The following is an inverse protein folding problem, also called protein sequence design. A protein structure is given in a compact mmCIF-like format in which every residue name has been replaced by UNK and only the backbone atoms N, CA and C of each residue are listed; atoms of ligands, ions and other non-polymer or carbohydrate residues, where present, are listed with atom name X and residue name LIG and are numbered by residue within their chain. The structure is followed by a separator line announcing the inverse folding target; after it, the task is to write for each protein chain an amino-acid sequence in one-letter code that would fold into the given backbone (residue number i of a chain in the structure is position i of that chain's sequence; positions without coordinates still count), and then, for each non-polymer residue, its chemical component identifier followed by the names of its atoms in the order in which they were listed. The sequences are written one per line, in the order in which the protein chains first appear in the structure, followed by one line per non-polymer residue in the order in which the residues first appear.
data_IF_270510752564
#
_entry.id   IF_270510752564
#
_cell.length_a   1.000
_cell.length_b   1.000
_cell.length_c   1.000
_cell.angle_alpha   90.00
_cell.angle_beta   90.00
_cell.angle_gamma   90.00
#
_symmetry.space_group_name_H-M   'P 1'
#
loop_
_entity.id
_entity.type
_entity.pdbx_description
1 polymer ?
#
# COMPACT_ATOMS: atom_id res chain seq x y z
N UNK A 1 -12.46 16.49 18.61
CA UNK A 1 -11.91 17.14 17.70
C UNK A 1 -12.00 15.79 16.65
N UNK A 2 -13.12 16.52 15.18
CA UNK A 2 -13.23 15.76 14.49
C UNK A 2 -12.01 14.49 13.78
N UNK A 3 -12.11 13.49 13.75
CA UNK A 3 -11.16 12.30 13.05
C UNK A 3 -10.87 12.67 11.64
N UNK A 4 -11.38 13.28 10.56
CA UNK A 4 -11.81 14.25 9.58
C UNK A 4 -10.19 15.45 9.64
N UNK A 5 -10.47 16.06 10.72
CA UNK A 5 -9.57 16.90 10.86
C UNK A 5 -8.57 17.01 11.22
N UNK A 6 -8.37 15.90 12.01
CA UNK A 6 -6.93 15.01 12.12
C UNK A 6 -6.46 14.75 11.11
N UNK A 7 -6.77 14.06 10.25
CA UNK A 7 -6.06 13.57 9.29
C UNK A 7 -5.94 14.45 8.46
N UNK A 8 -6.23 15.84 8.22
CA UNK A 8 -6.27 17.14 7.21
C UNK A 8 -5.22 17.33 8.26
N UNK A 9 -4.99 17.34 9.40
CA UNK A 9 -3.50 19.03 9.79
C UNK A 9 -2.31 17.69 9.88
N UNK A 10 -2.30 16.28 9.98
CA UNK A 10 -1.46 15.16 9.51
C UNK A 10 -0.90 15.29 8.08
N UNK A 11 -2.05 15.45 7.17
CA UNK A 11 -1.77 15.46 6.04
C UNK A 11 -0.64 16.85 5.71
N UNK A 12 -1.34 17.49 5.78
CA UNK A 12 -0.80 19.06 5.73
C UNK A 12 0.36 19.15 6.63
N UNK A 13 0.93 18.63 7.70
CA UNK A 13 2.07 18.91 8.39
C UNK A 13 3.32 17.73 7.57
N UNK A 14 2.79 16.74 7.12
CA UNK A 14 3.40 15.69 6.32
C UNK A 14 4.03 16.31 4.89
N UNK A 15 2.91 17.31 4.25
CA UNK A 15 3.40 18.45 3.09
C UNK A 15 4.52 18.81 3.05
N UNK A 16 4.12 19.73 4.61
CA UNK A 16 5.04 21.03 4.66
C UNK A 16 6.33 20.56 5.07
N UNK A 17 6.81 18.81 5.77
CA UNK A 17 7.89 18.86 5.52
C UNK A 17 8.41 17.99 4.20
N UNK A 18 7.31 17.57 3.25
CA UNK A 18 8.12 17.27 2.26
C UNK A 18 8.39 18.46 1.07
N UNK A 19 7.48 19.46 1.50
CA UNK A 19 8.20 20.92 0.37
C UNK A 19 9.33 21.72 1.25
N UNK A 20 9.56 21.59 2.16
CA UNK A 20 10.86 21.79 3.16
C UNK A 20 12.11 20.99 2.48
N UNK A 21 11.85 19.95 2.37
CA UNK A 21 12.33 19.19 1.96
C UNK A 21 13.51 18.90 0.19
N UNK A 22 12.52 19.21 -0.44
CA UNK A 22 12.05 19.64 -1.99
C UNK A 22 13.15 20.87 -1.97
N UNK A 23 13.03 21.73 -1.24
CA UNK A 23 13.65 23.24 -1.10
C UNK A 23 15.05 22.75 -0.71
N UNK A 24 15.33 22.14 0.48
CA UNK A 24 15.98 21.82 1.09
C UNK A 24 17.33 20.93 0.22
N UNK A 25 16.81 19.99 0.06
CA UNK A 25 17.29 18.69 -1.17
C UNK A 25 17.97 19.71 -2.57
N UNK A 26 16.73 20.71 -2.98
CA UNK A 26 17.41 21.46 -4.01
C UNK A 26 18.77 22.13 -3.90
N UNK A 27 18.83 22.94 -2.47
CA UNK A 27 19.55 23.85 -2.41
C UNK A 27 21.56 22.98 -1.65
N UNK A 28 20.64 21.89 -1.60
CA UNK A 28 22.18 20.80 -1.09
C UNK A 28 22.65 20.15 -2.10
N UNK A 29 21.86 20.19 -3.82
CA UNK A 29 22.30 19.78 -4.84
C UNK A 29 21.88 18.02 -4.63
N UNK A 30 21.47 17.39 -3.64
CA UNK A 30 21.07 16.27 -3.12
C UNK A 30 20.27 15.75 -4.20
N UNK A 31 20.16 15.51 -5.54
CA UNK A 31 19.38 15.17 -6.91
C UNK A 31 18.50 14.14 -5.89
N UNK A 32 19.04 13.20 -5.93
CA UNK A 32 18.26 11.83 -5.59
C UNK A 32 16.86 12.07 -4.08
N UNK A 33 17.73 12.62 -3.00
CA UNK A 33 16.60 12.70 -2.42
C UNK A 33 15.30 14.36 -2.80
N UNK A 34 16.11 14.75 -3.84
CA UNK A 34 15.13 15.83 -4.38
C UNK A 34 14.13 15.00 -4.76
N UNK A 35 14.29 13.85 -5.75
CA UNK A 35 13.29 13.20 -6.77
C UNK A 35 12.32 12.46 -6.10
N UNK A 36 12.96 11.88 -4.68
CA UNK A 36 12.13 11.32 -4.01
C UNK A 36 11.06 11.49 -3.26
N UNK A 37 11.93 13.40 -3.10
CA UNK A 37 10.88 14.08 -2.35
C UNK A 37 9.72 13.97 -2.96
N UNK A 38 9.92 14.43 -4.69
CA UNK A 38 9.05 15.03 -5.32
C UNK A 38 7.67 13.79 -5.68
N UNK A 39 8.46 12.42 -5.77
CA UNK A 39 7.48 11.77 -6.00
C UNK A 39 6.97 11.30 -5.06
N UNK A 40 7.16 11.28 -3.79
CA UNK A 40 6.42 11.53 -2.69
C UNK A 40 5.20 12.19 -2.71
N UNK A 41 5.29 13.42 -3.28
CA UNK A 41 4.34 14.48 -2.56
C UNK A 41 3.31 14.22 -4.07
N UNK A 42 3.76 13.82 -5.12
CA UNK A 42 2.70 13.36 -6.37
C UNK A 42 1.96 12.01 -5.89
N UNK A 43 2.40 10.89 -4.64
CA UNK A 43 1.96 9.60 -4.70
C UNK A 43 1.05 9.69 -3.56
N UNK A 44 1.29 10.70 -2.63
CA UNK A 44 0.25 11.08 -1.72
C UNK A 44 -0.74 12.37 -1.90
N UNK A 45 -0.90 12.50 -3.35
CA UNK A 45 -2.10 13.30 -3.84
C UNK A 45 -2.66 12.45 -5.12
N UNK A 46 -2.19 11.14 -5.65
CA UNK A 46 -2.90 10.47 -6.41
C UNK A 46 -4.04 9.95 -6.07
N UNK A 47 -4.29 9.53 -4.72
CA UNK A 47 -5.59 9.23 -3.98
C UNK A 47 -7.06 9.73 -4.42
N UNK A 48 -6.62 11.16 -3.84
CA UNK A 48 -7.62 11.87 -3.83
C UNK A 48 -7.53 12.45 -5.04
N UNK A 49 -7.04 12.92 -6.23
CA UNK A 49 -7.17 12.68 -7.55
C UNK A 49 -7.74 11.62 -8.19
N UNK A 50 -7.72 10.54 -7.69
CA UNK A 50 -8.21 9.68 -8.76
C UNK A 50 -10.11 9.63 -7.99
N UNK A 51 -10.45 10.10 -6.69
CA UNK A 51 -11.85 9.80 -6.05
C UNK A 51 -12.27 11.34 -6.64
N UNK A 52 -11.49 12.36 -6.81
CA UNK A 52 -12.02 13.88 -7.03
C UNK A 52 -12.41 13.97 -8.60
N UNK A 53 -11.29 13.00 -9.61
CA UNK A 53 -11.49 13.02 -11.12
C UNK A 53 -12.55 12.26 -11.59
N UNK A 54 -13.21 11.03 -10.49
CA UNK A 54 -14.15 10.52 -10.33
C UNK A 54 -13.86 9.20 -11.05
N UNK A 55 -12.91 8.37 -10.93
CA UNK A 55 -12.19 7.46 -11.84
C UNK A 55 -11.76 5.86 -10.76
N UNK A 56 -12.21 6.50 -9.41
CA UNK A 56 -12.40 5.26 -9.03
C UNK A 56 -12.59 5.88 -7.14
N UNK A 57 -13.40 5.60 -6.64
CA UNK A 57 -13.55 6.00 -5.00
C UNK A 57 -13.31 5.40 -3.95
N UNK A 58 -11.97 6.26 -3.36
CA UNK A 58 -10.99 6.22 -2.32
C UNK A 58 -11.84 6.13 -0.88
N UNK A 59 -11.84 5.48 -0.16
CA UNK A 59 -12.36 5.99 1.16
C UNK A 59 -11.00 6.63 1.79
N UNK A 60 -11.75 8.30 2.57
CA UNK A 60 -10.76 8.57 3.33
C UNK A 60 -9.72 8.22 4.37
N UNK A 61 -9.98 7.14 4.99
CA UNK A 61 -8.93 6.14 5.68
C UNK A 61 -8.02 5.50 4.91
N UNK A 62 -8.66 5.02 3.87
CA UNK A 62 -7.51 4.21 3.03
C UNK A 62 -6.53 5.12 2.35
N UNK A 63 -6.95 6.50 1.61
CA UNK A 63 -6.57 7.37 1.34
C UNK A 63 -5.07 8.13 2.54
N UNK A 64 -6.15 8.12 3.82
CA UNK A 64 -4.84 8.25 4.90
C UNK A 64 -3.63 7.47 5.29
N UNK A 65 -4.07 6.03 5.45
CA UNK A 65 -3.21 5.17 5.39
C UNK A 65 -2.05 4.84 3.94
N UNK A 66 -2.58 5.23 3.49
CA UNK A 66 -1.71 5.33 2.09
C UNK A 66 -0.63 6.61 2.21
N UNK A 67 -0.74 7.83 2.56
CA UNK A 67 -0.08 9.18 2.97
C UNK A 67 0.55 9.11 3.57
N UNK A 68 0.52 7.86 4.87
CA UNK A 68 0.82 7.63 6.25
C UNK A 68 2.24 6.10 5.75
N UNK A 69 1.79 5.45 4.59
CA UNK A 69 3.10 4.85 4.44
C UNK A 69 3.80 5.33 3.51
N UNK A 70 3.31 6.03 2.44
CA UNK A 70 4.35 6.84 1.79
C UNK A 70 5.47 7.73 2.36
N UNK A 71 4.78 8.62 3.44
CA UNK A 71 5.73 9.13 4.36
C UNK A 71 6.44 8.29 4.68
N UNK A 72 5.73 7.40 5.76
CA UNK A 72 6.60 6.32 6.30
C UNK A 72 7.83 6.04 5.25
N UNK A 73 8.17 5.85 4.33
CA UNK A 73 8.49 4.94 3.64
C UNK A 73 9.94 5.85 3.04
N UNK A 74 9.46 6.54 1.99
CA UNK A 74 10.17 7.60 1.31
C UNK A 74 10.85 8.85 2.10
N UNK A 75 10.36 9.31 2.96
CA UNK A 75 10.44 10.47 3.40
C UNK A 75 11.34 10.37 4.88
N UNK A 76 10.74 9.20 6.13
CA UNK A 76 11.54 8.95 6.76
C UNK A 76 12.06 8.04 6.76
N UNK A 77 12.12 6.91 5.72
CA UNK A 77 12.86 5.60 5.52
C UNK A 77 14.17 6.09 5.25
N UNK A 78 13.95 6.90 3.57
CA UNK A 78 15.30 6.72 2.65
C UNK A 78 15.62 8.26 3.12
N UNK A 79 15.14 9.53 3.50
CA UNK A 79 15.42 10.54 3.65
C UNK A 79 16.19 11.15 4.98
N UNK A 80 15.66 10.60 6.49
CA UNK A 80 16.01 10.44 7.33
C UNK A 80 16.78 9.13 7.78
N UNK A 81 16.68 8.46 7.04
CA UNK A 81 17.85 7.36 7.25
C UNK A 81 17.08 6.40 8.04
N UNK A 82 15.76 5.75 8.18
CA UNK A 82 14.92 5.31 9.34
C UNK A 82 15.39 3.70 8.62
N UNK A 83 15.35 3.69 7.61
CA UNK A 83 15.97 2.13 7.25
C UNK A 83 17.64 1.58 7.67
N UNK A 84 18.02 2.62 8.21
CA UNK A 84 19.77 2.38 9.00
C UNK A 84 19.52 2.67 10.20
N UNK A 85 18.64 3.01 11.18
CA UNK A 85 18.63 3.82 12.28
C UNK A 85 18.01 3.14 13.26
N UNK A 86 16.56 2.16 12.26
CA UNK A 86 15.60 1.40 13.12
C UNK A 86 15.76 -0.04 12.55
N UNK A 87 16.29 -1.23 13.28
CA UNK A 87 16.30 -2.27 12.33
C UNK A 87 15.00 -3.24 12.36
N UNK A 88 13.66 -2.29 12.42
CA UNK A 88 11.96 -3.05 12.74
C UNK A 88 11.70 -2.43 11.43
N UNK A 89 12.31 -1.23 11.06
CA UNK A 89 11.67 -0.12 10.00
C UNK A 89 10.71 -0.66 8.97
N UNK A 90 12.05 -1.16 8.56
CA UNK A 90 11.84 -1.92 7.12
C UNK A 90 10.69 -3.12 7.07
N UNK A 91 11.49 -4.10 7.85
CA UNK A 91 10.63 -5.03 8.19
C UNK A 91 8.94 -4.81 8.85
N UNK A 92 8.84 -3.92 9.05
CA UNK A 92 7.23 -3.22 9.62
C UNK A 92 6.80 -2.40 8.20
N UNK A 93 7.22 -2.29 7.53
CA UNK A 93 6.29 -1.67 5.80
C UNK A 93 6.86 -2.63 5.19
N UNK A 94 7.32 -3.86 5.41
CA UNK A 94 7.23 -4.71 4.29
C UNK A 94 5.72 -5.77 4.83
N UNK A 95 5.65 -6.09 6.44
CA UNK A 95 4.85 -6.40 6.72
C UNK A 95 3.02 -5.59 6.18
N UNK A 96 3.55 -4.16 6.76
CA UNK A 96 2.22 -3.62 6.37
C UNK A 96 1.51 -3.78 4.64
N UNK A 97 2.92 -3.79 4.09
CA UNK A 97 2.63 -3.73 2.50
C UNK A 97 1.91 -4.60 1.90
N UNK A 98 3.04 -6.11 2.27
CA UNK A 98 1.97 -7.40 2.60
C UNK A 98 0.41 -7.88 2.89
N UNK A 99 0.02 -7.21 4.04
CA UNK A 99 -1.21 -6.88 4.29
C UNK A 99 -1.79 -6.11 3.09
N UNK A 100 -1.90 -4.88 2.72
CA UNK A 100 -2.36 -4.13 2.18
C UNK A 100 -2.84 -4.65 0.82
N UNK A 101 -1.88 -5.49 0.06
CA UNK A 101 -1.80 -6.07 -1.59
C UNK A 101 -2.44 -7.38 -1.27
N UNK A 102 -2.79 -8.11 -0.37
CA UNK A 102 -3.19 -9.08 0.19
C UNK A 102 -4.97 -8.62 0.34
N UNK A 103 -5.26 -7.39 0.32
CA UNK A 103 -6.51 -6.96 0.84
C UNK A 103 -6.34 -6.18 -0.37
N UNK A 104 -6.20 -6.23 -1.23
CA UNK A 104 -6.11 -5.41 -2.69
C UNK A 104 -6.33 -6.88 -3.62
N UNK A 105 -6.07 -8.01 -3.52
CA UNK A 105 -5.70 -8.95 -4.22
C UNK A 105 -7.29 -9.99 -3.51
N UNK A 106 -7.76 -9.84 -2.03
CA UNK A 106 -9.28 -10.04 -1.76
C UNK A 106 -10.05 -9.48 -2.71
N UNK A 107 -10.26 -8.25 -2.23
CA UNK A 107 -11.01 -7.05 -3.01
C UNK A 107 -11.42 -8.20 -4.92
N UNK A 108 -10.47 -8.05 -5.08
CA UNK A 108 -10.41 -7.99 -6.40
C UNK A 108 -11.46 -8.92 -6.96
N UNK A 109 -10.95 -10.17 -6.45
CA UNK A 109 -11.49 -11.74 -6.73
C UNK A 109 -13.12 -11.77 -5.90
N UNK A 110 -13.10 -10.92 -4.71
CA UNK A 110 -14.96 -10.96 -4.11
C UNK A 110 -15.30 -10.17 -4.98
N UNK A 111 -15.28 -9.22 -5.95
CA UNK A 111 -15.50 -8.47 -6.50
C UNK A 111 -16.38 -9.08 -8.07
N UNK A 112 -15.11 -9.78 -8.99
CA UNK A 112 -15.31 -10.86 -10.06
C UNK A 112 -16.11 -12.08 -9.09
N UNK A 113 -15.77 -12.66 -8.22
CA UNK A 113 -16.86 -13.90 -7.88
C UNK A 113 -18.26 -12.98 -7.15
N UNK A 114 -18.57 -12.19 -6.89
CA UNK A 114 -20.00 -11.27 -6.90
C UNK A 114 -20.72 -10.84 -7.90
N UNK A 115 -19.94 -10.58 -9.72
CA UNK A 115 -20.56 -9.94 -10.79
C UNK A 115 -21.66 -11.71 -11.10
N UNK A 116 -22.67 -10.70 -11.64
CA UNK A 116 -24.10 -12.37 -11.63
C UNK A 116 -23.79 -12.52 -13.24
N UNK A 117 -22.78 -11.67 -14.13
CA UNK A 117 -22.44 -12.07 -14.85
C UNK A 117 -21.37 -13.43 -15.12
N UNK A 118 -20.99 -14.36 -13.84
CA UNK A 118 -19.87 -14.70 -14.00
C UNK A 118 -20.19 -15.37 -12.92
N UNK A 119 -20.67 -16.82 -13.29
CA UNK A 119 -20.98 -18.15 -13.15
C UNK A 119 -20.20 -19.16 -12.38
N UNK A 120 -19.44 -18.38 -11.87
CA UNK A 120 -17.87 -18.56 -10.50
C UNK A 120 -18.43 -19.12 -9.10
N UNK A 121 -18.96 -20.15 -8.32
CA UNK A 121 -18.64 -19.92 -7.19
C UNK A 121 -17.75 -20.26 -6.42
N UNK A 122 -16.65 -19.34 -6.01
CA UNK A 122 -15.29 -19.38 -5.94
C UNK A 122 -15.09 -20.00 -4.50
N UNK A 123 -14.74 -21.02 -3.78
CA UNK A 123 -14.81 -21.42 -2.66
C UNK A 123 -14.14 -20.56 -1.59
N UNK A 124 -14.37 -20.32 -0.28
CA UNK A 124 -13.49 -19.09 0.77
C UNK A 124 -12.19 -19.77 0.15
N UNK A 125 -11.54 -20.96 0.51
CA UNK A 125 -10.14 -21.28 0.11
C UNK A 125 -8.72 -20.27 -1.09
N UNK A 126 -9.74 -20.76 -2.39
CA UNK A 126 -9.23 -20.15 -3.31
C UNK A 126 -9.29 -18.46 -3.21
N UNK A 127 -10.30 -18.28 -2.98
CA UNK A 127 -10.01 -16.68 -2.82
C UNK A 127 -8.37 -16.35 -1.72
N UNK A 128 -8.41 -16.80 -0.39
CA UNK A 128 -7.91 -16.68 -0.08
C UNK A 128 -6.57 -17.16 -0.69
N UNK A 129 -6.21 -18.24 -1.25
CA UNK A 129 -5.18 -18.50 -1.80
C UNK A 129 -4.46 -17.36 -2.73
N UNK A 130 -6.04 -16.87 -3.96
CA UNK A 130 -5.43 -16.16 -4.75
C UNK A 130 -4.57 -14.59 -4.25
N UNK A 131 -5.39 -14.18 -3.04
CA UNK A 131 -5.24 -13.29 -2.59
C UNK A 131 -3.73 -12.80 -1.81
N UNK A 132 -3.16 -14.17 -1.26
CA UNK A 132 -1.72 -14.83 -0.99
C UNK A 132 -0.87 -14.75 -2.35
N UNK A 133 -1.06 -14.88 -3.19
CA UNK A 133 -0.27 -15.52 -4.36
C UNK A 133 -0.11 -13.97 -5.47
N UNK A 134 -1.16 -13.41 -5.33
CA UNK A 134 -1.13 -12.17 -5.47
C UNK A 134 -0.47 -11.20 -4.64
N UNK A 135 -0.52 -10.48 -3.62
CA UNK A 135 0.42 -10.05 -2.76
C UNK A 135 1.98 -10.30 -2.44
N UNK A 136 2.46 -11.46 -2.99
CA UNK A 136 3.59 -11.86 -2.57
C UNK A 136 4.00 -11.93 -3.89
N UNK A 137 2.99 -11.82 -5.21
CA UNK A 137 3.45 -11.92 -6.26
C UNK A 137 4.25 -10.18 -6.49
N UNK A 138 3.76 -9.46 -5.78
CA UNK A 138 3.79 -7.65 -6.09
C UNK A 138 4.83 -8.05 -5.14
N UNK A 139 4.97 -8.49 -4.17
CA UNK A 139 6.56 -8.33 -3.14
C UNK A 139 7.68 -8.53 -4.04
N UNK A 140 7.80 -9.70 -5.19
CA UNK A 140 8.67 -10.32 -6.02
C UNK A 140 9.22 -8.84 -7.03
N UNK A 141 7.96 -8.50 -7.59
CA UNK A 141 7.87 -7.22 -8.57
C UNK A 141 8.97 -6.07 -8.17
N UNK A 142 8.76 -5.77 -6.61
CA UNK A 142 9.15 -4.37 -5.69
C UNK A 142 10.86 -5.00 -5.64
N UNK A 143 10.93 -6.24 -5.22
CA UNK A 143 12.33 -6.53 -4.92
C UNK A 143 12.71 -6.80 -6.04
N UNK A 144 12.66 -7.09 -7.33
CA UNK A 144 13.21 -7.32 -8.55
C UNK A 144 13.38 -5.72 -8.94
N UNK A 145 12.48 -4.50 -8.75
CA UNK A 145 12.52 -3.14 -9.04
C UNK A 145 13.53 -2.45 -8.79
N UNK A 146 13.99 -2.81 -6.74
CA UNK A 146 15.30 -2.83 -6.32
C UNK A 146 16.59 -3.33 -6.75
N UNK A 147 16.82 -4.25 -6.99
CA UNK A 147 17.71 -4.56 -7.49
C UNK A 147 17.79 -4.03 -9.35
N UNK A 148 17.29 -3.84 -9.75
CA UNK A 148 17.56 -2.87 -11.22
C UNK A 148 17.66 -1.76 -11.19
N UNK A 149 17.38 -0.92 -9.95
CA UNK A 149 17.87 -0.42 -9.26
C UNK A 149 19.53 0.47 -8.59
N UNK A 150 19.55 -0.58 -8.59
CA UNK A 150 20.85 -0.95 -7.63
C UNK A 150 22.16 -0.76 -8.76
N UNK A 151 21.60 -1.70 -9.43
CA UNK A 151 22.66 -2.23 -11.08
C UNK A 151 22.39 -1.14 -12.08
N UNK A 152 21.77 -0.55 -12.05
CA UNK A 152 21.81 0.10 -13.50
C UNK A 152 22.13 2.13 -12.69
N UNK A 153 21.15 2.32 -11.61
CA UNK A 153 21.60 3.80 -11.23
C UNK A 153 22.54 3.91 -9.92
N UNK A 154 22.98 2.61 -9.68
CA UNK A 154 23.94 2.45 -8.44
C UNK A 154 23.48 2.87 -7.16
N UNK A 155 22.55 2.72 -6.89
CA UNK A 155 21.95 2.89 -5.81
C UNK A 155 21.96 1.95 -4.75
N UNK A 156 21.62 2.03 -3.34
CA UNK A 156 21.29 0.87 -2.50
C UNK A 156 19.95 0.73 -1.99
N UNK A 157 19.11 -0.09 -2.87
CA UNK A 157 17.41 -0.22 -2.21
C UNK A 157 17.47 -1.72 -1.30
N UNK A 158 18.19 -2.41 -1.55
CA UNK A 158 18.21 -3.88 -1.55
C UNK A 158 19.20 -3.66 -0.16
N UNK A 159 19.53 -2.96 0.56
CA UNK A 159 20.63 -2.53 1.92
C UNK A 159 21.72 -3.52 2.17
N UNK A 160 21.11 -4.83 2.98
CA UNK A 160 22.00 -5.70 2.68
C UNK A 160 22.06 -7.02 1.94
N UNK A 161 21.45 -6.65 0.90
CA UNK A 161 21.92 -7.81 -0.43
C UNK A 161 20.89 -8.73 0.37
N UNK A 162 21.11 -9.97 -0.26
CA UNK A 162 20.32 -11.43 0.13
C UNK A 162 19.36 -11.23 1.06
N UNK A 163 20.23 -11.24 1.87
CA UNK A 163 19.66 -10.90 3.57
C UNK A 163 18.57 -10.32 3.49
N UNK A 164 18.43 -8.98 3.05
CA UNK A 164 17.21 -7.98 3.25
C UNK A 164 15.84 -8.78 2.11
N UNK A 165 16.19 -8.39 1.09
CA UNK A 165 15.11 -9.14 -0.35
C UNK A 165 14.61 -10.67 0.43
N UNK A 166 15.57 -11.16 1.13
CA UNK A 166 14.59 -12.88 1.87
C UNK A 166 13.36 -12.24 3.06
N UNK A 167 14.12 -11.63 3.99
CA UNK A 167 13.63 -11.21 4.75
C UNK A 167 12.38 -10.24 4.63
N UNK A 168 11.97 -9.28 3.35
CA UNK A 168 11.20 -8.66 2.89
C UNK A 168 10.22 -9.81 1.98
N UNK A 169 10.42 -10.60 1.47
CA UNK A 169 9.87 -11.17 0.52
C UNK A 169 9.41 -12.52 2.11
N UNK A 170 9.32 -12.12 3.07
CA UNK A 170 9.11 -13.24 4.46
C UNK A 170 7.91 -12.59 5.14
N UNK A 171 8.38 -11.05 5.39
CA UNK A 171 7.29 -10.52 5.86
C UNK A 171 6.10 -10.21 4.68
N UNK A 172 6.08 -9.51 3.61
CA UNK A 172 5.68 -9.74 2.59
C UNK A 172 4.21 -10.68 2.74
N UNK A 173 4.85 -12.23 2.93
CA UNK A 173 4.33 -13.43 3.15
C UNK A 173 3.33 -13.58 4.28
N UNK A 174 4.11 -13.52 5.46
CA UNK A 174 3.39 -13.04 6.59
C UNK A 174 2.34 -12.09 6.27
N UNK A 175 2.35 -11.19 5.91
CA UNK A 175 1.23 -9.55 5.55
C UNK A 175 0.33 -10.29 4.94
N UNK A 176 0.59 -10.90 3.84
CA UNK A 176 -0.96 -11.86 3.14
C UNK A 176 -1.14 -12.56 3.37
N UNK A 177 -0.61 -13.51 3.99
CA UNK A 177 -0.92 -15.13 5.22
C UNK A 177 -2.31 -14.58 5.91
N UNK A 178 -2.05 -13.04 6.98
CA UNK A 178 -3.06 -12.49 7.65
C UNK A 178 -4.15 -11.93 7.07
N UNK A 179 -3.93 -11.45 6.08
CA UNK A 179 -5.09 -10.76 5.46
C UNK A 179 -5.93 -12.15 4.44
N UNK A 180 -5.36 -12.47 4.10
CA UNK A 180 -6.19 -14.04 3.47
C UNK A 180 -6.87 -14.87 4.09
N UNK A 181 -5.90 -15.44 5.57
CA UNK A 181 -7.16 -15.94 6.40
C UNK A 181 -8.31 -14.87 6.94
N UNK A 182 -7.90 -13.83 7.70
CA UNK A 182 -9.27 -12.73 7.53
C UNK A 182 -10.24 -12.78 6.33
N UNK A 183 -9.69 -12.57 5.33
CA UNK A 183 -10.29 -12.95 3.88
C UNK A 183 -10.89 -13.86 3.34
N UNK A 184 -10.69 -15.28 4.45
CA UNK A 184 -10.96 -16.80 4.24
C UNK A 184 -12.35 -16.60 4.91
N UNK A 185 -12.14 -16.13 6.35
CA UNK A 185 -13.55 -16.13 7.58
C UNK A 185 -14.23 -15.34 7.00
N UNK A 186 -13.94 -14.22 6.35
CA UNK A 186 -15.34 -13.01 5.70
C UNK A 186 -16.04 -13.94 5.22
N UNK A 187 -15.93 -14.49 4.19
CA UNK A 187 -16.33 -14.98 2.87
C UNK A 187 -17.02 -16.53 3.54
N UNK A 188 -16.67 -17.74 4.80
CA UNK A 188 -17.11 -18.74 5.32
C UNK A 188 -18.17 -18.03 6.08
N UNK A 189 -18.08 -17.22 7.14
CA UNK A 189 -19.23 -16.81 8.54
C UNK A 189 -20.15 -16.20 7.83
N UNK A 190 -20.16 -15.21 7.06
CA UNK A 190 -21.14 -14.65 6.28
C UNK A 190 -22.28 -13.97 7.36
N UNK A 191 -21.50 -13.36 8.85
CA UNK A 191 -22.17 -12.28 9.52
C UNK A 191 -21.13 -10.85 9.60
N UNK A 192 -22.40 -10.67 9.85
CA UNK A 192 -22.24 -8.68 9.64
C UNK A 192 -20.71 -8.66 11.07
N UNK A 193 -19.82 -7.76 10.03
CA UNK A 193 -18.41 -7.47 10.53
C UNK A 193 -18.30 -5.77 10.53
N UNK A 194 -17.62 -5.33 11.05
CA UNK A 194 -16.81 -4.17 10.97
C UNK A 194 -16.38 -3.87 9.42
N UNK A 195 -15.72 -5.14 8.73
CA UNK A 195 -14.90 -5.50 7.54
C UNK A 195 -16.20 -5.40 6.68
N UNK A 196 -16.98 -5.78 7.00
CA UNK A 196 -18.07 -5.79 5.79
C UNK A 196 -18.87 -5.04 5.53
N UNK A 197 -19.21 -4.05 6.79
CA UNK A 197 -19.66 -2.96 6.49
C UNK A 197 -18.36 -1.50 5.78
N UNK A 198 -17.28 -2.19 5.94
CA UNK A 198 -16.43 -0.84 5.09
C UNK A 198 -16.14 -1.34 3.81
N UNK A 199 -16.45 -2.40 3.45
CA UNK A 199 -15.99 -3.09 2.43
C UNK A 199 -17.24 -2.99 1.71
N UNK A 200 -18.38 -3.06 1.94
CA UNK A 200 -19.98 -2.83 1.16
C UNK A 200 -19.73 -1.72 0.79
N UNK A 201 -19.68 -0.87 2.03
CA UNK A 201 -19.39 0.71 1.48
C UNK A 201 -18.58 1.22 0.07
N UNK A 202 -17.46 0.43 0.67
CA UNK A 202 -16.14 0.90 -0.80
C UNK A 202 -16.66 0.44 -2.07
N UNK A 203 -17.46 -0.62 -2.43
CA UNK A 203 -17.69 -1.48 -3.29
C UNK A 203 -19.52 -0.62 -3.59
N UNK A 204 -20.26 -0.65 -3.31
CA UNK A 204 -21.43 0.37 -3.53
C UNK A 204 -20.89 2.15 -3.96
N UNK A 205 -20.21 2.69 -3.51
CA UNK A 205 -19.72 3.71 -3.66
C UNK A 205 -18.99 3.33 -5.35
N UNK A 206 -18.39 2.28 -5.46
CA UNK A 206 -17.57 2.09 -7.11
C UNK A 206 -18.10 1.37 -7.49
N UNK A 207 -19.58 0.79 -7.41
CA UNK A 207 -20.67 -0.17 -8.57
C UNK A 207 -20.56 0.47 -9.69
N UNK A 208 -20.45 1.41 -9.82
CA UNK A 208 -20.42 2.46 -11.33
C UNK A 208 -19.51 1.95 -12.63
N UNK A 209 -18.06 1.61 -12.00
CA UNK A 209 -16.59 1.03 -12.12
C UNK A 209 -16.65 -0.52 -12.43
N UNK A 210 -17.55 -1.31 -11.45
CA UNK A 210 -17.35 -2.59 -11.35
C UNK A 210 -18.65 -3.78 -12.36
N UNK A 211 -19.57 -2.21 -13.04
CA UNK A 211 -20.85 -3.22 -13.98
C UNK A 211 -20.95 -2.94 -15.12
N UNK A 212 -19.16 -2.98 -16.06
CA UNK A 212 -19.13 -3.33 -17.05
C UNK A 212 -19.14 -4.48 -17.76
#
# INVERSE_FOLDING_TARGET
MDQEKIQLYITRFFLFLLLAAVIGNFIAQNWLNLFTSILAIILIYLPAYLTDKNYLHIPNGLQFFIIVFIFGSMYLGEQREFYYRFWWWDSMLHLIYGMGMGFIGFVMVYVLNKNENIDVGLSPIFVAVFAFSFAVTIGVFWEIFEFWMDNIFGLNMQKSGLIDTMFDLMEDCVGAFITSIIGYFYIKNKKPSRFQRYLSEVLEKNRKFLKK
#
